data_IF_800631902359
#
_entry.id   IF_800631902359
#
_cell.length_a   1.000
_cell.length_b   1.000
_cell.length_c   1.000
_cell.angle_alpha   90.00
_cell.angle_beta   90.00
_cell.angle_gamma   90.00
#
_symmetry.space_group_name_H-M   'P 1'
#
loop_
_entity.id
_entity.type
_entity.pdbx_description
1 polymer ?
#
# COMPACT_ATOMS: atom_id res chain seq x y z
N UNK A 1 -6.69 8.11 -9.68
CA UNK A 1 -7.74 9.18 -9.53
C UNK A 1 -6.24 10.67 -10.07
N UNK A 2 -7.11 12.04 -10.65
CA UNK A 2 -6.57 13.01 -11.26
C UNK A 2 -7.29 13.97 -10.29
N UNK A 3 -8.10 14.64 -9.98
CA UNK A 3 -8.69 16.03 -9.65
C UNK A 3 -9.39 15.51 -7.55
N UNK A 4 -8.30 14.99 -7.31
CA UNK A 4 -7.98 14.44 -5.88
C UNK A 4 -8.03 15.37 -4.67
N UNK A 5 -8.05 16.79 -4.87
CA UNK A 5 -7.42 18.27 -4.31
C UNK A 5 -6.36 18.15 -3.44
N UNK A 6 -5.56 16.88 -3.48
CA UNK A 6 -4.19 17.20 -3.32
C UNK A 6 -4.09 18.10 -3.73
N UNK A 7 -2.74 19.43 -3.05
CA UNK A 7 -1.65 20.11 -4.09
C UNK A 7 -0.67 19.14 -5.08
N UNK A 8 -0.65 19.57 -5.89
CA UNK A 8 0.55 19.37 -6.54
C UNK A 8 1.48 20.09 -6.18
N UNK A 9 2.04 21.03 -5.54
CA UNK A 9 3.23 22.01 -4.62
C UNK A 9 3.65 20.90 -3.53
N UNK A 10 2.51 20.09 -3.38
CA UNK A 10 2.60 19.57 -1.56
C UNK A 10 3.38 18.11 -2.53
N UNK A 11 2.58 17.38 -3.37
CA UNK A 11 3.26 16.43 -3.94
C UNK A 11 4.19 16.52 -4.64
N UNK A 12 4.64 17.54 -4.88
CA UNK A 12 5.89 17.71 -5.66
C UNK A 12 7.45 18.00 -4.47
N UNK A 13 7.14 18.56 -3.44
CA UNK A 13 7.28 18.88 -2.01
C UNK A 13 8.02 17.49 -1.37
N UNK A 14 7.14 16.74 -1.60
CA UNK A 14 7.22 15.41 -0.82
C UNK A 14 8.10 13.78 -1.62
N UNK A 15 8.00 13.88 -2.96
CA UNK A 15 8.55 13.57 -3.63
C UNK A 15 9.64 13.66 -4.21
N UNK A 16 10.30 15.05 -3.83
CA UNK A 16 11.57 16.06 -3.93
C UNK A 16 12.37 15.41 -2.43
N UNK A 17 11.96 15.65 -1.54
CA UNK A 17 12.49 15.45 -0.34
C UNK A 17 12.66 13.51 -0.05
N UNK A 18 11.72 13.02 -0.59
CA UNK A 18 12.02 11.55 -0.52
C UNK A 18 12.80 10.99 -1.81
N UNK A 19 13.48 11.40 -2.91
CA UNK A 19 14.33 11.17 -3.78
C UNK A 19 15.64 11.71 -2.92
N UNK A 20 15.84 12.73 -2.68
CA UNK A 20 16.43 13.44 -1.89
C UNK A 20 16.89 12.93 -0.53
N UNK A 21 16.58 11.88 0.17
CA UNK A 21 16.13 10.63 1.54
C UNK A 21 17.14 10.33 1.03
N UNK A 22 16.78 9.06 0.18
CA UNK A 22 16.98 8.05 -0.88
C UNK A 22 18.27 8.55 -0.83
N UNK A 23 18.92 8.97 -1.99
CA UNK A 23 20.14 9.46 -2.17
C UNK A 23 21.39 9.77 -1.18
N UNK A 24 20.76 10.43 0.10
CA UNK A 24 21.92 10.71 0.94
C UNK A 24 22.06 9.49 1.89
N UNK A 25 20.92 9.04 2.31
CA UNK A 25 21.33 7.59 3.49
C UNK A 25 20.60 6.44 3.04
N UNK A 26 20.23 6.42 2.23
CA UNK A 26 19.47 4.73 1.81
C UNK A 26 20.43 4.15 0.60
N UNK A 27 21.02 5.28 -0.65
CA UNK A 27 21.47 4.23 -1.63
C UNK A 27 23.09 3.76 -1.60
N UNK A 28 23.75 3.78 -0.77
CA UNK A 28 24.72 3.30 -0.78
C UNK A 28 24.25 2.11 0.43
N UNK A 29 23.70 1.75 1.60
CA UNK A 29 23.29 0.90 2.09
C UNK A 29 22.77 0.46 1.33
N UNK A 30 21.95 0.68 0.18
CA UNK A 30 20.96 -0.58 -0.66
C UNK A 30 22.53 -0.90 -2.03
N UNK A 31 23.22 -0.20 -1.83
CA UNK A 31 24.13 -0.54 -3.19
C UNK A 31 25.25 -1.85 -2.47
N UNK A 32 25.13 -1.68 -0.88
CA UNK A 32 26.25 -2.69 -0.55
C UNK A 32 25.12 -3.77 -0.19
N UNK A 33 23.78 -4.09 -0.14
CA UNK A 33 22.51 -5.23 0.11
C UNK A 33 23.09 -5.84 -1.26
N UNK A 34 22.88 -5.08 -2.39
CA UNK A 34 22.65 -5.68 -3.89
C UNK A 34 23.96 -6.24 -4.08
N UNK A 35 25.23 -5.89 -3.63
CA UNK A 35 26.39 -6.20 -3.90
C UNK A 35 26.34 -7.72 -3.26
N UNK A 36 25.77 -7.82 -2.07
CA UNK A 36 26.19 -8.97 -1.61
C UNK A 36 24.55 -10.55 -2.30
N UNK A 37 23.74 -9.67 -2.34
CA UNK A 37 22.67 -10.36 -2.82
C UNK A 37 23.19 -10.61 -4.17
N UNK A 38 23.69 -10.48 -5.07
CA UNK A 38 24.24 -10.23 -6.42
C UNK A 38 25.47 -11.43 -6.59
N UNK A 39 26.67 -11.19 -5.76
CA UNK A 39 27.35 -12.18 -5.09
C UNK A 39 27.02 -13.79 -4.58
N UNK A 40 25.73 -14.01 -4.14
CA UNK A 40 25.54 -15.29 -3.49
C UNK A 40 24.81 -15.67 -4.57
N UNK A 41 24.87 -15.63 -5.81
CA UNK A 41 24.38 -16.08 -7.09
C UNK A 41 23.26 -16.72 -7.60
N UNK A 42 23.11 -18.21 -7.54
CA UNK A 42 21.99 -19.22 -7.87
C UNK A 42 21.31 -19.31 -6.24
N UNK A 43 22.27 -19.42 -4.98
CA UNK A 43 21.91 -19.46 -3.49
C UNK A 43 20.88 -18.25 -3.09
N UNK A 44 20.68 -17.30 -3.74
CA UNK A 44 19.75 -16.46 -3.34
C UNK A 44 18.26 -16.94 -3.70
N UNK A 45 17.35 -17.35 -2.91
CA UNK A 45 16.04 -17.50 -2.90
C UNK A 45 15.80 -16.35 -3.79
N UNK A 46 15.45 -16.16 -5.60
CA UNK A 46 14.90 -15.29 -6.25
C UNK A 46 13.42 -15.09 -5.83
N UNK A 47 12.87 -15.93 -5.14
CA UNK A 47 11.14 -15.96 -4.69
C UNK A 47 11.01 -15.38 -3.32
N UNK A 48 12.05 -15.03 -2.78
CA UNK A 48 11.95 -14.28 -1.68
C UNK A 48 12.60 -13.02 -1.47
N UNK A 49 13.56 -12.60 -2.20
CA UNK A 49 14.17 -11.20 -2.20
C UNK A 49 13.08 -10.34 -2.95
N UNK A 50 12.69 -9.18 -3.05
CA UNK A 50 12.30 -7.48 -3.29
C UNK A 50 13.52 -6.83 -3.31
N UNK A 51 13.94 -6.51 -4.74
CA UNK A 51 14.82 -4.98 -4.78
C UNK A 51 14.30 -4.01 -4.38
N UNK A 52 14.37 -3.44 -3.39
CA UNK A 52 13.60 -2.18 -2.98
C UNK A 52 14.58 -1.96 -1.62
N UNK A 53 14.67 -0.45 -1.65
CA UNK A 53 15.05 -0.16 -0.23
C UNK A 53 13.70 0.99 0.38
N UNK A 54 13.37 0.43 1.73
CA UNK A 54 12.47 0.54 1.86
C UNK A 54 11.96 1.18 3.66
N UNK A 55 10.97 2.06 3.65
CA UNK A 55 10.79 2.12 5.39
C UNK A 55 9.38 2.60 5.45
N UNK A 56 9.08 2.40 7.04
CA UNK A 56 7.72 3.13 7.03
C UNK A 56 7.39 4.22 8.20
N UNK A 57 6.68 4.35 7.68
CA UNK A 57 5.63 6.41 8.83
C UNK A 57 4.34 5.34 8.96
N UNK A 58 4.68 5.13 10.60
CA UNK A 58 3.27 5.22 11.38
C UNK A 58 2.36 6.52 11.35
N UNK A 59 1.34 6.78 11.22
CA UNK A 59 0.16 7.93 11.16
C UNK A 59 -0.70 8.20 12.22
N UNK A 60 -1.57 7.37 12.46
CA UNK A 60 -2.44 6.84 13.21
C UNK A 60 -1.97 5.55 13.71
N UNK A 61 -2.65 5.32 15.03
CA UNK A 61 -3.28 5.80 16.10
C UNK A 61 -2.18 7.36 16.60
N UNK A 62 -0.77 6.32 16.67
CA UNK A 62 -0.10 7.55 17.38
C UNK A 62 1.75 7.71 16.34
N UNK A 63 1.85 8.69 16.00
CA UNK A 63 2.65 9.21 14.70
C UNK A 63 3.69 8.67 15.43
N UNK A 64 5.13 7.89 14.29
CA UNK A 64 6.10 7.83 14.91
C UNK A 64 7.41 8.90 13.82
N UNK A 65 6.88 9.38 13.48
CA UNK A 65 7.66 10.26 12.28
C UNK A 65 8.91 11.55 12.70
N UNK A 66 8.78 11.06 14.87
CA UNK A 66 9.57 12.23 14.84
C UNK A 66 10.85 11.12 15.05
N UNK A 67 10.65 9.86 15.39
CA UNK A 67 11.50 9.20 15.39
C UNK A 67 12.48 8.38 14.78
N UNK A 68 12.13 8.00 13.91
CA UNK A 68 12.56 7.93 11.96
C UNK A 68 13.63 8.57 11.91
N UNK A 69 15.13 7.95 11.84
CA UNK A 69 16.40 8.85 11.79
C UNK A 69 16.52 9.10 10.55
N UNK A 70 17.52 9.64 10.31
CA UNK A 70 17.57 10.52 8.67
C UNK A 70 16.67 11.36 8.36
N UNK A 71 15.22 11.30 8.64
CA UNK A 71 14.25 13.07 8.53
C UNK A 71 14.83 13.66 8.61
N UNK A 72 15.09 15.16 8.01
CA UNK A 72 14.87 16.71 8.14
C UNK A 72 13.65 17.13 8.32
N UNK A 73 13.77 18.02 9.12
CA UNK A 73 12.63 18.81 9.73
C UNK A 73 11.57 19.18 8.40
N UNK A 74 12.24 19.52 7.14
CA UNK A 74 11.11 19.75 6.05
C UNK A 74 10.46 18.94 5.07
N UNK A 75 11.70 17.66 5.15
CA UNK A 75 10.98 16.34 4.91
C UNK A 75 10.05 15.72 5.73
N UNK A 76 10.18 15.76 7.10
CA UNK A 76 9.06 15.58 8.22
C UNK A 76 8.08 16.01 8.34
N UNK A 77 7.70 17.51 7.91
CA UNK A 77 6.56 18.46 7.91
C UNK A 77 5.86 18.07 6.57
N UNK A 78 6.58 17.92 5.07
CA UNK A 78 5.89 17.43 4.21
C UNK A 78 5.10 16.29 3.99
N UNK A 79 5.60 15.19 4.41
CA UNK A 79 5.03 14.27 5.23
C UNK A 79 3.86 13.77 5.98
N UNK A 80 3.99 14.31 6.79
CA UNK A 80 3.02 15.26 8.11
C UNK A 80 1.44 15.85 6.72
N UNK A 81 1.95 16.65 6.18
CA UNK A 81 0.99 17.44 5.75
C UNK A 81 0.48 16.26 4.23
N UNK A 82 1.48 15.63 3.86
CA UNK A 82 0.93 14.79 2.71
C UNK A 82 -0.51 13.41 3.47
N UNK A 83 0.30 13.28 4.95
CA UNK A 83 -0.52 12.09 5.00
C UNK A 83 -2.10 12.53 5.76
N UNK A 84 -2.24 13.46 6.35
CA UNK A 84 -3.22 14.67 6.41
C UNK A 84 -4.49 14.36 5.54
N UNK A 85 -3.67 14.63 4.34
CA UNK A 85 -4.62 14.81 2.71
C UNK A 85 -4.83 13.69 2.48
N UNK A 86 -3.85 12.79 2.30
CA UNK A 86 -4.33 11.33 2.13
C UNK A 86 -5.32 10.60 2.95
N UNK A 87 -4.97 11.10 4.23
CA UNK A 87 -6.01 10.52 5.09
C UNK A 87 -7.54 10.83 4.95
N UNK A 88 -7.68 12.00 4.80
CA UNK A 88 -8.80 12.87 4.35
C UNK A 88 -9.45 12.13 3.08
N UNK A 89 -8.96 12.10 2.00
CA UNK A 89 -9.00 11.21 0.70
C UNK A 89 -9.41 9.91 0.99
N UNK A 90 -8.83 9.51 1.73
CA UNK A 90 -9.49 7.39 1.99
C UNK A 90 -10.91 7.93 2.73
N UNK A 91 -11.06 8.55 3.60
CA UNK A 91 -12.27 8.67 4.18
C UNK A 91 -13.63 9.14 3.28
N UNK A 92 -12.90 10.11 2.87
CA UNK A 92 -13.83 10.58 1.51
C UNK A 92 -14.24 9.29 0.86
N UNK A 93 -13.21 8.73 -0.15
CA UNK A 93 -13.64 7.30 -0.53
C UNK A 93 -14.41 6.21 -0.38
N UNK A 94 -14.06 6.13 1.22
CA UNK A 94 -14.78 5.12 1.57
C UNK A 94 -16.01 5.47 1.74
N UNK A 95 -16.60 6.84 2.29
CA UNK A 95 -18.27 7.74 2.06
C UNK A 95 -18.80 7.30 0.87
N UNK A 96 -17.83 7.34 -0.52
CA UNK A 96 -18.32 7.32 -2.00
C UNK A 96 -18.52 5.63 -2.17
N UNK A 97 -17.80 4.84 -1.74
CA UNK A 97 -18.33 3.21 -1.52
C UNK A 97 -19.33 2.85 -1.09
N UNK A 98 -19.38 3.26 0.22
CA UNK A 98 -20.46 3.11 0.88
C UNK A 98 -22.01 3.52 0.01
N UNK A 99 -22.02 4.82 -0.29
CA UNK A 99 -23.13 5.26 -1.17
C UNK A 99 -23.33 4.23 -3.05
N UNK A 100 -22.42 3.80 -3.12
CA UNK A 100 -22.11 3.33 -4.55
C UNK A 100 -23.00 1.58 -4.34
N UNK A 101 -22.25 0.93 -2.66
CA UNK A 101 -23.12 -0.12 -2.47
C UNK A 101 -24.40 -0.01 -1.97
N UNK A 102 -24.64 0.72 -1.52
CA UNK A 102 -26.41 1.03 -0.58
C UNK A 102 -26.00 0.97 0.80
N UNK A 103 -25.45 1.08 0.90
CA UNK A 103 -25.11 1.53 2.69
C UNK A 103 -24.85 2.67 3.45
N UNK A 104 -25.29 3.03 4.72
CA UNK A 104 -25.07 4.29 5.47
C UNK A 104 -23.54 4.72 5.60
N UNK A 105 -23.71 5.75 4.68
CA UNK A 105 -22.48 7.37 5.03
C UNK A 105 -21.97 6.43 6.10
N UNK A 106 -20.43 6.40 5.80
CA UNK A 106 -19.53 5.82 7.31
C UNK A 106 -19.33 5.01 8.01
N UNK A 107 -20.27 3.94 7.25
CA UNK A 107 -20.31 2.44 7.33
C UNK A 107 -18.71 1.42 6.94
N UNK A 108 -18.10 2.08 6.21
CA UNK A 108 -17.04 1.28 5.94
C UNK A 108 -15.82 1.78 6.74
N UNK A 109 -16.16 3.00 7.12
CA UNK A 109 -14.91 4.17 8.39
C UNK A 109 -15.23 3.24 9.84
N UNK A 110 -16.38 3.16 10.17
CA UNK A 110 -17.13 2.11 11.40
C UNK A 110 -16.63 1.32 11.33
N UNK A 111 -16.64 0.27 10.52
CA UNK A 111 -16.09 -1.40 10.31
C UNK A 111 -14.67 -1.32 10.66
N UNK A 112 -13.82 -0.40 10.24
CA UNK A 112 -12.59 0.08 10.55
C UNK A 112 -12.04 0.37 12.23
N UNK A 113 -12.70 0.86 13.00
CA UNK A 113 -12.60 1.02 14.40
C UNK A 113 -12.65 -0.12 15.28
N UNK A 114 -11.18 -0.02 15.88
CA UNK A 114 -11.35 -1.19 16.86
C UNK A 114 -12.04 -0.56 17.78
N UNK A 115 -11.43 -1.17 19.33
CA UNK A 115 -12.11 -0.98 20.68
C UNK A 115 -11.75 0.68 20.90
N UNK A 116 -10.64 1.56 20.39
CA UNK A 116 -10.46 2.67 20.82
C UNK A 116 -10.71 3.91 19.86
N UNK A 117 -12.25 3.17 18.70
CA UNK A 117 -12.71 3.90 17.93
C UNK A 117 -12.04 4.19 16.31
N UNK A 118 -10.59 3.53 16.74
CA UNK A 118 -9.59 4.65 15.79
C UNK A 118 -9.31 3.37 14.62
N UNK A 119 -8.90 3.98 13.23
CA UNK A 119 -8.52 2.89 12.02
C UNK A 119 -6.80 3.49 12.62
N UNK A 120 -6.16 2.28 12.13
CA UNK A 120 -4.67 2.35 12.06
C UNK A 120 -4.14 2.99 10.56
N UNK A 121 -3.23 3.84 10.16
CA UNK A 121 -2.84 4.66 9.50
C UNK A 121 -1.27 5.02 9.12
N UNK A 122 -0.46 4.45 7.82
CA UNK A 122 0.94 4.21 7.48
C UNK A 122 1.39 4.35 6.20
N UNK A 123 2.48 4.59 6.37
CA UNK A 123 2.91 5.27 5.04
C UNK A 123 4.14 3.85 4.69
N UNK A 124 4.60 2.84 3.72
CA UNK A 124 5.64 2.43 3.05
C UNK A 124 6.50 3.50 1.85
N UNK A 125 7.41 3.89 2.35
CA UNK A 125 8.55 4.52 1.29
C UNK A 125 9.51 3.43 0.57
N UNK A 126 8.86 3.65 -0.69
CA UNK A 126 9.68 2.43 -1.38
C UNK A 126 10.60 3.27 -2.61
N UNK A 127 12.01 2.88 -2.88
CA UNK A 127 13.05 2.99 -4.05
C UNK A 127 13.12 1.85 -4.42
N UNK A 128 13.26 1.62 -5.95
CA UNK A 128 13.30 0.46 -6.47
C UNK A 128 14.53 1.05 -7.28
N UNK A 129 15.87 0.69 -6.99
CA UNK A 129 16.62 0.92 -8.04
C UNK A 129 17.19 0.39 -8.79
N UNK A 130 17.65 0.93 -10.19
CA UNK A 130 18.65 0.04 -11.44
C UNK A 130 18.65 -1.73 -10.71
N UNK A 131 18.04 -2.38 -11.64
CA UNK A 131 18.55 -3.78 -11.36
C UNK A 131 19.67 -4.29 -12.66
N UNK A 132 20.49 -4.98 -12.04
CA UNK A 132 21.20 -5.24 -13.36
C UNK A 132 20.74 -6.72 -14.09
N UNK A 133 19.97 -7.52 -13.12
CA UNK A 133 19.37 -8.98 -13.35
C UNK A 133 17.56 -8.73 -13.40
N UNK A 134 16.87 -7.72 -14.27
CA UNK A 134 15.82 -7.49 -13.52
C UNK A 134 14.65 -8.57 -13.91
N UNK A 135 15.17 -9.57 -15.41
CA UNK A 135 14.50 -10.81 -15.68
C UNK A 135 14.61 -11.66 -14.21
N UNK A 136 15.10 -11.88 -13.58
CA UNK A 136 15.73 -12.86 -12.12
C UNK A 136 14.72 -12.30 -10.83
N UNK A 137 15.10 -11.01 -10.64
CA UNK A 137 14.43 -10.49 -9.48
C UNK A 137 13.45 -9.13 -10.07
N UNK A 138 12.44 -9.71 -8.83
CA UNK A 138 10.81 -9.29 -8.85
C UNK A 138 11.80 -7.27 -7.94
N UNK A 139 11.00 -6.49 -8.44
CA UNK A 139 11.39 -5.28 -7.69
C UNK A 139 10.25 -5.32 -6.41
N UNK A 140 9.17 -5.72 -6.40
CA UNK A 140 7.82 -6.42 -5.08
C UNK A 140 7.63 -7.30 -5.74
N UNK A 141 7.43 -8.50 -5.01
CA UNK A 141 7.23 -9.80 -5.72
C UNK A 141 5.02 -9.67 -5.56
N UNK A 142 4.86 -10.62 -6.34
CA UNK A 142 3.02 -10.65 -6.02
C UNK A 142 2.50 -10.50 -4.91
N UNK A 143 1.47 -9.74 -4.59
CA UNK A 143 0.95 -10.21 -3.47
C UNK A 143 -1.00 -9.36 -3.49
N UNK A 144 -1.70 -9.31 -2.92
CA UNK A 144 -2.67 -8.88 -2.19
C UNK A 144 -2.54 -7.63 -1.31
N UNK A 145 -3.22 -6.20 -1.01
CA UNK A 145 -2.57 -5.61 0.06
C UNK A 145 -3.86 -6.17 1.10
N UNK A 146 -3.35 -6.59 2.43
CA UNK A 146 -3.67 -7.03 3.84
C UNK A 146 -4.94 -6.08 4.31
N UNK A 147 -4.58 -4.69 4.12
CA UNK A 147 -5.24 -3.75 4.44
C UNK A 147 -6.61 -3.45 4.30
N UNK A 148 -7.15 -2.37 4.26
CA UNK A 148 -8.81 -1.48 4.05
C UNK A 148 -8.33 -0.87 2.35
N UNK A 149 -7.99 0.24 2.71
CA UNK A 149 -7.85 1.28 1.00
C UNK A 149 -6.40 1.90 1.38
N UNK A 150 -5.59 1.60 -0.05
CA UNK A 150 -4.41 1.94 -0.20
C UNK A 150 -4.33 3.39 -0.96
N UNK A 151 -3.76 4.46 -0.93
CA UNK A 151 -3.55 5.34 -1.63
C UNK A 151 -1.79 5.51 -2.43
N UNK A 152 -1.72 5.03 -3.34
CA UNK A 152 -0.39 4.69 -3.81
C UNK A 152 0.23 6.32 -4.55
N UNK A 153 0.76 6.80 -4.15
CA UNK A 153 1.53 8.28 -4.76
C UNK A 153 3.18 7.35 -5.61
N UNK A 154 3.39 7.58 -6.91
CA UNK A 154 4.54 7.14 -7.86
C UNK A 154 5.16 7.72 -7.92
N UNK A 155 6.46 7.58 -8.61
CA UNK A 155 7.20 8.26 -9.67
C UNK A 155 5.70 8.22 -11.17
N UNK A 156 6.23 9.52 -11.78
CA UNK A 156 5.64 9.68 -12.93
C UNK A 156 6.71 9.83 -14.30
N UNK A 157 7.94 9.09 -13.93
CA UNK A 157 8.60 8.86 -15.29
C UNK A 157 8.88 7.26 -15.35
N UNK A 158 9.01 6.39 -14.24
CA UNK A 158 9.61 5.39 -14.07
C UNK A 158 8.44 4.24 -14.05
N UNK A 159 8.23 3.61 -15.01
CA UNK A 159 7.35 2.48 -14.64
C UNK A 159 7.55 0.98 -13.58
N UNK A 160 6.62 0.10 -13.60
CA UNK A 160 6.97 -1.18 -13.05
C UNK A 160 5.48 -1.68 -12.30
N UNK A 161 4.78 -0.96 -11.76
CA UNK A 161 3.97 -1.60 -11.67
C UNK A 161 3.06 -2.31 -12.20
N UNK A 162 2.26 -3.06 -11.67
CA UNK A 162 1.79 -4.52 -12.64
C UNK A 162 0.63 -4.73 -11.93
N UNK A 163 -0.52 -4.96 -12.17
CA UNK A 163 -2.00 -5.69 -12.30
C UNK A 163 -2.25 -6.54 -12.30
N UNK A 164 -2.68 -7.84 -11.86
CA UNK A 164 -3.38 -9.42 -12.58
C UNK A 164 -4.49 -8.89 -12.47
N UNK A 165 -4.88 -9.38 -13.93
CA UNK A 165 -6.77 -8.64 -14.53
C UNK A 165 -6.70 -10.28 -15.87
N UNK A 166 -7.48 -10.64 -15.79
CA UNK A 166 -7.88 -12.08 -16.25
C UNK A 166 -6.93 -12.92 -16.96
N UNK A 167 -5.82 -12.94 -15.46
CA UNK A 167 -4.99 -14.03 -15.93
C UNK A 167 -3.40 -13.38 -16.20
N UNK A 168 -3.14 -12.51 -16.77
CA UNK A 168 -2.42 -11.58 -17.35
C UNK A 168 -2.01 -10.18 -16.42
N UNK A 169 -0.89 -9.48 -16.45
CA UNK A 169 -0.43 -9.03 -15.53
C UNK A 169 -0.16 -7.42 -16.90
N UNK A 170 -0.88 -6.84 -16.41
CA UNK A 170 -1.40 -5.32 -16.87
C UNK A 170 -0.22 -4.32 -16.25
N UNK A 171 0.33 -3.75 -17.13
CA UNK A 171 1.13 -2.12 -16.48
C UNK A 171 0.14 -1.06 -15.94
N UNK A 172 0.52 -0.31 -15.13
CA UNK A 172 0.09 0.62 -14.51
C UNK A 172 0.96 2.11 -14.55
N UNK A 173 0.48 2.63 -15.66
CA UNK A 173 1.20 3.73 -16.77
C UNK A 173 1.58 4.82 -15.63
N UNK A 174 3.12 4.96 -15.09
CA UNK A 174 3.31 6.28 -14.20
C UNK A 174 2.28 7.94 -14.80
N UNK A 175 1.46 8.56 -14.00
CA UNK A 175 1.19 9.59 -14.58
C UNK A 175 1.36 10.83 -13.41
N UNK A 176 1.74 11.59 -13.78
CA UNK A 176 1.92 13.02 -12.80
C UNK A 176 1.13 13.07 -12.09
N UNK A 177 1.75 13.52 -10.35
CA UNK A 177 0.16 14.25 -10.04
C UNK A 177 -1.02 12.89 -9.66
N UNK A 178 -0.93 11.89 -10.20
CA UNK A 178 -2.19 10.91 -9.71
C UNK A 178 -1.75 9.99 -8.16
N UNK A 179 -2.71 9.51 -7.61
CA UNK A 179 -3.15 8.82 -6.93
C UNK A 179 -3.73 7.55 -7.51
N UNK A 180 -2.92 6.55 -7.21
CA UNK A 180 -3.67 4.98 -7.46
C UNK A 180 -4.13 4.49 -6.44
N UNK A 181 -5.63 4.42 -6.63
CA UNK A 181 -6.06 3.42 -5.12
C UNK A 181 -6.51 2.05 -5.68
N UNK A 182 -6.16 1.19 -4.54
CA UNK A 182 -5.87 0.20 -3.98
C UNK A 182 -7.17 -0.28 -3.25
N UNK A 183 -8.17 -1.36 -3.67
CA UNK A 183 -8.78 -2.26 -2.46
C UNK A 183 -8.17 -3.44 -1.82
N UNK A 184 -7.90 -3.40 -0.21
CA UNK A 184 -7.55 -4.49 0.04
C UNK A 184 -8.61 -5.23 0.34
N UNK A 185 -7.69 -6.30 1.37
CA UNK A 185 -8.29 -7.75 1.65
C UNK A 185 -9.62 -7.73 2.37
N UNK A 186 -9.27 -6.53 3.37
CA UNK A 186 -10.27 -6.01 4.07
C UNK A 186 -11.96 -5.06 3.85
N UNK A 187 -11.81 -4.88 2.76
CA UNK A 187 -12.62 -4.23 1.89
C UNK A 187 -13.78 -5.08 1.13
N UNK A 188 -12.43 -6.03 0.55
CA UNK A 188 -13.01 -7.14 0.06
C UNK A 188 -14.59 -7.93 0.83
N UNK A 189 -13.76 -8.16 1.96
CA UNK A 189 -14.28 -9.07 2.91
C UNK A 189 -15.90 -8.40 3.39
N UNK A 190 -15.52 -7.39 3.94
CA UNK A 190 -16.36 -6.34 4.62
C UNK A 190 -17.97 -6.08 3.37
N UNK A 191 -17.40 -5.79 1.87
CA UNK A 191 -18.29 -6.08 0.72
C UNK A 191 -18.82 -7.50 0.27
N UNK A 192 -18.59 -8.56 0.77
CA UNK A 192 -18.65 -10.07 0.64
C UNK A 192 -18.48 -10.66 -0.94
N UNK A 193 -16.91 -9.25 -1.30
CA UNK A 193 -16.48 -10.09 -2.61
C UNK A 193 -17.17 -9.09 -3.61
N UNK A 194 -17.76 -8.53 -3.76
CA UNK A 194 -17.71 -7.23 -4.81
C UNK A 194 -17.08 -6.25 -5.48
N UNK A 195 -16.13 -5.61 -4.39
CA UNK A 195 -14.60 -5.42 -4.58
C UNK A 195 -13.59 -6.58 -4.60
N UNK A 196 -12.90 -6.64 -5.49
CA UNK A 196 -11.64 -6.97 -5.27
C UNK A 196 -10.26 -6.59 -4.69
N UNK A 197 -10.11 -6.96 -3.94
CA UNK A 197 -8.31 -7.35 -3.84
C UNK A 197 -7.53 -7.26 -4.74
N UNK A 198 -7.01 -6.84 -6.09
CA UNK A 198 -6.14 -6.91 -6.93
C UNK A 198 -4.65 -7.70 -6.70
N UNK A 199 -4.53 -8.81 -7.04
CA UNK A 199 -3.02 -9.26 -7.08
C UNK A 199 -2.28 -8.17 -7.74
N UNK A 200 -1.43 -8.18 -7.15
CA UNK A 200 -0.11 -7.13 -8.02
C UNK A 200 1.40 -7.05 -7.81
N UNK A 201 2.29 -6.66 -8.42
CA UNK A 201 3.71 -6.65 -8.35
C UNK A 201 3.98 -5.21 -8.82
N UNK A 202 5.29 -5.25 -8.23
CA UNK A 202 6.78 -4.21 -9.14
C UNK A 202 7.65 -5.22 -9.88
N UNK A 203 7.91 -4.73 -10.80
CA UNK A 203 8.94 -5.21 -11.70
C UNK A 203 9.75 -4.24 -11.66
N UNK A 204 11.31 -5.27 -11.40
CA UNK A 204 12.52 -4.63 -11.39
C UNK A 204 12.63 -3.66 -12.87
N UNK A 205 13.74 -2.81 -13.18
CA UNK A 205 14.26 -2.03 -13.97
C UNK A 205 15.45 -2.28 -13.85
N UNK A 206 16.09 -2.60 -15.32
CA UNK A 206 17.52 -1.93 -15.86
C UNK A 206 18.15 -0.47 -15.68
N UNK A 207 17.02 0.30 -15.79
CA UNK A 207 17.29 1.67 -15.75
C UNK A 207 16.48 2.52 -15.24
N UNK A 208 16.90 3.72 -14.28
CA UNK A 208 16.02 4.58 -13.68
C UNK A 208 15.84 4.07 -12.29
N UNK A 209 14.94 4.84 -11.20
CA UNK A 209 15.23 4.74 -9.65
C UNK A 209 13.51 4.86 -9.74
N UNK A 210 12.88 3.75 -9.52
CA UNK A 210 11.53 4.10 -9.33
C UNK A 210 10.77 4.97 -7.70
N UNK A 211 10.34 5.59 -7.64
CA UNK A 211 9.59 6.44 -6.10
C UNK A 211 8.44 5.77 -5.76
N UNK A 212 8.38 5.14 -4.70
CA UNK A 212 6.95 5.18 -4.51
C UNK A 212 6.34 5.55 -3.21
N UNK A 213 5.18 5.80 -2.64
CA UNK A 213 4.82 6.52 -1.24
C UNK A 213 3.19 5.88 -1.37
N UNK A 214 3.12 4.36 -0.71
CA UNK A 214 2.17 3.71 -0.59
C UNK A 214 1.40 4.31 0.73
N UNK A 215 0.28 4.48 1.22
CA UNK A 215 -0.36 5.08 2.32
C UNK A 215 -1.72 3.72 2.32
N UNK A 216 -1.28 3.36 3.85
CA UNK A 216 -2.58 2.30 3.92
C UNK A 216 -3.31 2.21 5.39
N UNK A 217 -4.58 2.79 4.59
CA UNK A 217 -6.07 2.87 5.50
C UNK A 217 -6.39 1.57 5.93
N UNK A 218 -6.57 1.51 7.16
CA UNK A 218 -6.56 0.44 7.43
C UNK A 218 -7.42 -0.14 8.92
N UNK A 219 -8.23 -0.92 9.24
CA UNK A 219 -9.10 -1.36 10.25
C UNK A 219 -8.15 -0.81 11.43
N UNK A 220 -7.88 -0.66 13.04
CA UNK A 220 -7.63 -0.57 13.99
C UNK A 220 -6.92 -2.49 13.99
N UNK A 221 -6.38 -2.57 15.18
CA UNK A 221 -5.65 -4.14 15.10
C UNK A 221 -6.92 -5.07 15.78
N UNK A 222 -7.66 -4.65 16.87
CA UNK A 222 -8.11 -5.38 17.07
C UNK A 222 -9.86 -5.43 16.78
N UNK A 223 -9.91 -4.94 15.32
CA UNK A 223 -11.37 -4.42 14.86
C UNK A 223 -11.91 -5.63 14.64
N UNK A 224 -13.24 -6.10 14.36
CA UNK A 224 -13.64 -7.04 13.91
C UNK A 224 -14.04 -7.14 12.38
N UNK A 225 -13.93 -7.85 11.70
CA UNK A 225 -14.00 -7.81 10.50
C UNK A 225 -14.69 -9.13 9.37
N UNK A 226 -16.13 -8.59 8.93
CA UNK A 226 -17.15 -9.29 8.34
C UNK A 226 -17.69 -8.70 7.19
N UNK A 227 -18.10 -9.66 6.34
CA UNK A 227 -19.29 -9.32 5.17
C UNK A 227 -20.35 -8.20 6.02
N UNK A 228 -20.72 -6.97 5.26
CA UNK A 228 -21.76 -6.25 5.83
C UNK A 228 -23.29 -6.92 5.62
N UNK A 229 -23.91 -6.71 6.77
CA UNK A 229 -24.98 -7.84 6.78
C UNK A 229 -26.19 -7.85 5.82
N UNK A 230 -26.36 -6.22 5.82
CA UNK A 230 -26.73 -5.64 4.66
C UNK A 230 -26.51 -5.97 2.99
N UNK A 231 -25.49 -6.11 2.99
CA UNK A 231 -25.11 -6.55 1.43
C UNK A 231 -25.52 -7.98 1.14
N UNK A 232 -25.15 -9.07 2.34
CA UNK A 232 -25.87 -10.28 2.40
C UNK A 232 -27.37 -10.34 2.04
N UNK A 233 -27.87 -10.01 2.61
CA UNK A 233 -29.67 -9.88 2.61
C UNK A 233 -29.55 -9.43 1.74
N UNK A 234 -29.39 -7.83 0.95
CA UNK A 234 -29.79 -7.59 -0.50
C UNK A 234 -29.63 -8.50 -1.59
N UNK A 235 -29.06 -9.45 -1.81
CA UNK A 235 -28.22 -10.33 -2.49
C UNK A 235 -28.91 -11.24 -2.61
N UNK A 236 -29.39 -12.13 -1.44
CA UNK A 236 -29.43 -13.44 -0.74
C UNK A 236 -28.82 -14.04 -1.06
N UNK A 237 -27.33 -13.94 -0.86
CA UNK A 237 -26.17 -14.16 -0.98
C UNK A 237 -25.95 -15.41 0.52
N UNK A 238 -25.18 -16.34 0.54
CA UNK A 238 -24.41 -16.13 1.56
C UNK A 238 -23.22 -15.86 1.82
N UNK A 239 -22.67 -15.60 3.55
CA UNK A 239 -21.38 -14.60 3.96
C UNK A 239 -20.82 -16.14 3.10
N UNK A 240 -18.73 -15.00 2.58
CA UNK A 240 -18.54 -16.16 1.55
C UNK A 240 -17.59 -16.04 2.64
N UNK A 241 -17.17 -14.99 3.47
CA UNK A 241 -16.17 -15.16 4.06
C UNK A 241 -16.03 -14.82 5.77
N UNK A 242 -15.35 -15.66 6.15
CA UNK A 242 -15.39 -16.18 7.93
C UNK A 242 -15.58 -14.19 8.63
N UNK A 243 -15.82 -14.33 9.82
CA UNK A 243 -15.40 -13.36 10.75
C UNK A 243 -14.22 -13.69 11.73
N UNK A 244 -13.67 -12.40 11.73
CA UNK A 244 -12.02 -12.53 12.32
C UNK A 244 -11.80 -11.04 13.02
N UNK A 245 -10.64 -11.52 13.65
CA UNK A 245 -9.57 -10.28 14.27
C UNK A 245 -8.87 -9.47 13.02
N UNK A 246 -8.68 -8.36 13.18
CA UNK A 246 -8.02 -8.12 11.77
C UNK A 246 -6.47 -8.32 12.17
N UNK A 247 -5.97 -8.05 13.35
CA UNK A 247 -4.78 -8.69 14.20
C UNK A 247 -4.06 -10.02 13.64
N UNK A 248 -5.02 -10.87 14.21
CA UNK A 248 -4.99 -12.31 13.14
C UNK A 248 -4.78 -12.60 12.35
N UNK A 249 -5.76 -12.13 11.09
CA UNK A 249 -5.26 -11.54 9.72
C UNK A 249 -4.35 -11.33 9.58
N UNK A 250 -3.72 -10.19 9.77
CA UNK A 250 -2.06 -9.58 9.82
C UNK A 250 -1.30 -11.01 10.08
N UNK A 251 -1.47 -11.64 11.27
CA UNK A 251 -0.51 -12.94 11.86
C UNK A 251 -0.96 -13.57 10.55
N UNK A 252 -1.32 -14.40 10.03
CA UNK A 252 -1.29 -14.97 9.17
C UNK A 252 -0.87 -14.33 7.90
N UNK A 253 -1.02 -13.66 7.31
CA UNK A 253 -0.66 -13.13 5.80
C UNK A 253 0.84 -12.69 5.90
N UNK A 254 1.51 -12.36 7.22
CA UNK A 254 3.01 -12.07 7.32
C UNK A 254 3.33 -13.48 7.41
N UNK A 255 2.97 -14.62 7.97
CA UNK A 255 3.24 -15.80 7.99
C UNK A 255 3.37 -16.39 6.63
N UNK A 256 2.14 -16.25 5.65
CA UNK A 256 2.20 -16.65 4.20
C UNK A 256 3.39 -15.84 3.39
N UNK A 257 3.80 -14.90 4.08
CA UNK A 257 4.78 -14.53 3.23
C UNK A 257 4.24 -13.36 1.93
N UNK A 258 3.29 -12.52 2.29
CA UNK A 258 2.32 -11.96 1.87
C UNK A 258 1.77 -12.85 0.53
N UNK A 259 1.14 -14.41 0.48
CA UNK A 259 0.03 -14.66 -0.59
C UNK A 259 -1.63 -14.38 0.02
N UNK A 260 -2.37 -13.80 -0.57
CA UNK A 260 -3.22 -13.80 -0.28
C UNK A 260 -3.94 -15.11 -0.14
N UNK A 261 -4.91 -14.98 0.66
CA UNK A 261 -5.74 -16.55 1.51
C UNK A 261 -6.62 -17.13 0.02
N UNK A 262 -6.89 -18.15 0.02
CA UNK A 262 -8.14 -18.47 -0.78
C UNK A 262 -9.29 -18.80 0.09
N UNK A 263 -10.47 -18.15 -0.08
CA UNK A 263 -11.83 -18.15 0.64
C UNK A 263 -12.37 -19.04 1.31
#
# INVERSE_FOLDING_TARGET
LLNHGISHELMDRVEAATKEHYRRFREQRFKEFAAKALEAGEKVDSDNLDWESTFFLRHLPVSNISEVPDLDDSYRKSVKEFAVELEKLAERLLDLLCEDLGLEKGYLKRAFYGSDGKPTFGTKVSNYPPCPKPELINGLRAHTDAGGIILLFQDDRVSGLQLLKDGNWVDVPPLRHSIVINIGDQLEVITNGKYKSVMHRVVAQSDGNRMSIASFYNPGSDAVIFPAPALVEAEEKKEVYPKFVFEDYMKLYLMQKFQAKEP
#
